data_IF_478011283047
#
_entry.id   IF_478011283047
#
_cell.length_a   1.000
_cell.length_b   1.000
_cell.length_c   1.000
_cell.angle_alpha   90.00
_cell.angle_beta   90.00
_cell.angle_gamma   90.00
#
_symmetry.space_group_name_H-M   'P 1'
#
loop_
_entity.id
_entity.type
_entity.pdbx_description
1 polymer ?
#
# COMPACT_ATOMS: atom_id res chain seq x y z
N UNK A 1 21.97 -5.66 -1.72
CA UNK A 1 21.31 -5.41 -2.97
C UNK A 1 19.92 -5.82 -3.14
N UNK A 2 18.89 -4.83 -3.23
CA UNK A 2 17.62 -5.57 -4.10
C UNK A 2 17.92 -6.07 -5.12
N UNK A 3 16.73 -7.64 -5.42
CA UNK A 3 17.12 -8.23 -6.63
C UNK A 3 16.93 -7.53 -7.29
N UNK A 4 17.47 -7.79 -8.89
CA UNK A 4 17.13 -6.75 -9.80
C UNK A 4 15.68 -7.08 -10.37
N UNK A 5 14.70 -8.38 -10.16
CA UNK A 5 13.98 -8.46 -10.51
C UNK A 5 12.60 -7.77 -9.69
N UNK A 6 13.18 -7.53 -8.19
CA UNK A 6 12.28 -6.78 -7.16
C UNK A 6 11.99 -4.93 -7.71
N UNK A 7 13.17 -5.13 -8.07
CA UNK A 7 13.72 -3.35 -8.84
C UNK A 7 12.69 -3.33 -10.10
N UNK A 8 12.64 -4.07 -10.71
CA UNK A 8 12.15 -3.60 -12.05
C UNK A 8 10.36 -3.97 -11.50
N UNK A 9 9.73 -4.85 -11.14
CA UNK A 9 8.40 -4.47 -10.49
C UNK A 9 8.29 -3.62 -9.79
N UNK A 10 9.03 -3.23 -9.03
CA UNK A 10 8.38 -1.94 -8.23
C UNK A 10 8.71 -0.57 -9.57
N UNK A 11 8.83 -0.75 -10.60
CA UNK A 11 8.93 0.30 -11.23
C UNK A 11 7.75 0.65 -11.87
N UNK A 12 6.57 -0.25 -11.60
CA UNK A 12 5.18 0.14 -12.14
C UNK A 12 4.70 1.14 -11.23
N UNK A 13 5.26 0.93 -9.87
CA UNK A 13 4.02 1.42 -9.25
C UNK A 13 4.89 3.40 -9.08
N UNK A 14 4.97 3.55 -10.02
CA UNK A 14 5.01 5.34 -10.32
C UNK A 14 3.92 6.58 -9.41
N UNK A 15 4.32 7.41 -9.10
CA UNK A 15 3.53 8.47 -8.75
C UNK A 15 2.28 8.58 -9.62
N UNK A 16 2.16 8.34 -11.21
CA UNK A 16 1.53 8.78 -12.13
C UNK A 16 0.53 7.60 -12.40
N UNK A 17 1.17 6.53 -12.27
CA UNK A 17 0.58 5.21 -12.42
C UNK A 17 -0.60 5.03 -10.85
N UNK A 18 -0.09 5.48 -9.67
CA UNK A 18 -1.01 5.55 -8.24
C UNK A 18 -2.26 6.83 -8.21
N UNK A 19 -1.57 7.81 -8.87
CA UNK A 19 -2.28 8.85 -9.12
C UNK A 19 -3.89 8.82 -9.60
N UNK A 20 -3.39 7.71 -11.25
CA UNK A 20 -4.41 7.73 -12.19
C UNK A 20 -5.40 6.71 -11.34
N UNK A 21 -4.85 5.55 -10.39
CA UNK A 21 -5.85 4.57 -9.67
C UNK A 21 -6.58 5.66 -8.47
N UNK A 22 -5.89 6.49 -7.86
CA UNK A 22 -6.64 7.29 -6.66
C UNK A 22 -7.68 8.32 -7.82
N UNK A 23 -7.15 8.65 -8.83
CA UNK A 23 -8.54 9.22 -9.58
C UNK A 23 -9.45 8.35 -9.43
N UNK A 24 -9.36 7.19 -10.41
CA UNK A 24 -10.30 6.01 -10.65
C UNK A 24 -11.19 5.92 -9.01
N UNK A 25 -10.42 5.80 -7.76
CA UNK A 25 -11.16 5.06 -6.75
C UNK A 25 -11.74 6.33 -5.97
N UNK A 26 -11.85 7.32 -6.73
CA UNK A 26 -12.62 8.46 -5.67
C UNK A 26 -13.74 9.53 -7.01
N UNK A 27 -13.69 9.03 -7.59
CA UNK A 27 -15.05 9.20 -9.01
C UNK A 27 -16.59 9.22 -8.37
N UNK A 28 -16.75 9.97 -8.66
CA UNK A 28 -17.17 11.24 -9.14
C UNK A 28 -16.62 12.73 -9.14
N UNK A 29 -15.58 12.25 -7.90
CA UNK A 29 -15.18 13.67 -7.12
C UNK A 29 -13.41 13.34 -7.77
N UNK A 30 -12.60 14.77 -7.74
CA UNK A 30 -11.79 14.99 -8.09
C UNK A 30 -10.58 14.39 -7.54
N UNK A 31 -9.51 13.72 -7.56
CA UNK A 31 -8.32 13.45 -7.47
C UNK A 31 -7.18 14.69 -7.39
N UNK A 32 -6.74 15.14 -6.82
CA UNK A 32 -5.88 15.66 -6.30
C UNK A 32 -4.40 15.40 -5.41
N UNK A 33 -3.19 15.59 -5.81
CA UNK A 33 -2.08 15.65 -5.08
C UNK A 33 -2.19 16.92 -4.50
N UNK A 34 -2.05 16.83 -3.00
CA UNK A 34 -2.10 17.76 -1.60
C UNK A 34 -0.57 18.10 -1.20
N UNK A 35 -0.20 16.86 -1.40
CA UNK A 35 1.68 17.18 -0.77
C UNK A 35 2.41 15.92 -1.64
N UNK A 36 2.66 17.04 -2.94
CA UNK A 36 3.54 16.13 -4.22
C UNK A 36 4.95 15.64 -3.22
N UNK A 37 5.37 15.96 -2.67
CA UNK A 37 6.42 15.02 -1.72
C UNK A 37 6.78 13.94 -1.54
N UNK A 38 5.21 13.75 -0.43
CA UNK A 38 4.56 11.98 -0.13
C UNK A 38 4.69 11.12 -1.01
N UNK A 39 3.96 11.31 -1.68
CA UNK A 39 3.70 10.06 -2.99
C UNK A 39 4.83 9.39 -3.57
N UNK A 40 5.54 9.95 -3.89
CA UNK A 40 7.12 9.73 -4.21
C UNK A 40 7.71 8.86 -3.35
N UNK A 41 7.83 9.67 -1.82
CA UNK A 41 8.42 9.64 -0.09
C UNK A 41 7.68 7.83 -0.54
N UNK A 42 6.37 7.52 -0.17
CA UNK A 42 5.72 6.10 0.05
C UNK A 42 6.17 5.13 -1.26
N UNK A 43 6.25 6.07 -1.96
CA UNK A 43 6.58 4.60 -3.78
C UNK A 43 8.15 4.24 -3.14
N UNK A 44 9.03 5.02 -2.55
CA UNK A 44 10.50 5.01 -2.37
C UNK A 44 10.58 3.80 -1.62
N UNK A 45 9.92 3.90 -0.06
CA UNK A 45 10.31 3.35 1.25
C UNK A 45 10.38 1.51 0.86
N UNK A 46 9.34 1.01 -0.05
CA UNK A 46 9.73 -0.79 -0.27
C UNK A 46 11.37 -1.03 -0.63
N UNK A 47 11.43 -0.40 -1.53
CA UNK A 47 13.05 0.08 -2.23
C UNK A 47 13.97 0.09 -1.15
N UNK A 48 13.82 1.39 -0.16
CA UNK A 48 14.81 1.49 0.83
C UNK A 48 14.89 0.17 2.07
N UNK A 49 13.85 -0.03 2.06
CA UNK A 49 13.68 -1.23 2.72
C UNK A 49 14.21 -3.05 2.63
N UNK A 50 13.63 -3.06 1.59
CA UNK A 50 14.42 -3.74 1.01
C UNK A 50 16.25 -4.03 0.28
N UNK A 51 16.78 -2.58 0.25
CA UNK A 51 18.23 -2.71 0.56
C UNK A 51 18.62 -2.68 1.89
N UNK A 52 17.75 -1.90 2.78
CA UNK A 52 18.91 -2.01 4.33
C UNK A 52 18.30 -3.56 4.78
N UNK A 53 17.41 -3.91 4.57
CA UNK A 53 16.88 -4.59 5.30
C UNK A 53 16.03 -5.96 4.76
N UNK A 54 16.88 -6.92 3.89
CA UNK A 54 16.89 -7.51 2.93
C UNK A 54 16.31 -8.85 3.31
N UNK A 55 16.01 -9.25 4.40
CA UNK A 55 15.62 -10.18 4.80
C UNK A 55 13.61 -10.08 4.90
N UNK A 56 13.34 -9.27 5.50
CA UNK A 56 12.11 -8.44 5.24
C UNK A 56 11.27 -9.13 3.68
N UNK A 57 10.34 -9.84 4.44
CA UNK A 57 9.10 -10.55 3.64
C UNK A 57 8.40 -9.40 2.66
N UNK A 58 7.69 -9.79 1.96
CA UNK A 58 7.15 -9.00 0.90
C UNK A 58 5.82 -8.28 1.27
N UNK A 59 5.05 -8.77 2.47
CA UNK A 59 3.90 -8.67 3.07
C UNK A 59 4.70 -7.27 3.87
N UNK A 60 6.11 -7.14 4.32
CA UNK A 60 6.42 -6.28 4.87
C UNK A 60 7.04 -4.84 4.12
N UNK A 61 7.47 -5.11 2.80
CA UNK A 61 7.47 -4.31 1.61
C UNK A 61 6.17 -3.55 1.43
N UNK A 62 5.03 -4.31 1.16
CA UNK A 62 3.72 -3.73 0.80
C UNK A 62 3.26 -2.73 1.77
N UNK A 63 3.59 -3.00 3.19
CA UNK A 63 2.82 -2.83 4.46
C UNK A 63 4.01 -1.52 4.19
N UNK A 64 4.92 -1.10 4.00
CA UNK A 64 5.73 -0.08 4.16
C UNK A 64 5.04 0.91 3.19
N UNK A 65 4.71 0.54 1.82
CA UNK A 65 4.28 1.11 1.16
C UNK A 65 2.32 1.82 1.01
N UNK A 66 2.00 0.89 1.79
CA UNK A 66 0.61 1.25 1.99
C UNK A 66 0.79 1.91 3.65
N UNK A 67 1.44 2.03 4.61
CA UNK A 67 1.42 3.01 5.87
C UNK A 67 2.08 4.12 5.01
N UNK A 68 2.96 4.41 3.96
CA UNK A 68 3.55 5.24 3.63
C UNK A 68 2.64 6.57 2.87
N UNK A 69 1.56 6.00 2.15
CA UNK A 69 0.47 6.55 1.99
C UNK A 69 -0.86 6.56 2.33
N UNK A 70 -0.92 5.85 3.30
CA UNK A 70 -2.02 6.13 4.41
C UNK A 70 -1.29 7.56 5.31
N UNK A 71 -0.41 7.63 5.50
CA UNK A 71 0.22 8.53 7.21
C UNK A 71 0.89 9.43 6.25
N UNK A 72 1.31 9.41 4.81
CA UNK A 72 1.86 10.70 4.02
C UNK A 72 0.61 11.61 3.78
N UNK A 73 -0.72 11.02 3.02
CA UNK A 73 -2.12 11.99 3.11
C UNK A 73 -1.36 12.54 2.04
N UNK A 74 -1.24 12.01 0.69
CA UNK A 74 -0.47 12.70 -0.51
C UNK A 74 -2.09 12.65 -1.34
N UNK A 75 -2.96 12.31 -1.01
CA UNK A 75 -4.16 12.52 -1.99
C UNK A 75 -5.30 13.66 -1.35
N UNK A 76 -6.31 14.94 -1.58
CA UNK A 76 -6.82 15.19 -1.11
C UNK A 76 -8.37 14.10 -0.06
N UNK A 77 -8.35 13.12 -0.88
CA UNK A 77 -9.26 11.75 -0.61
C UNK A 77 -8.77 10.77 -1.12
N UNK A 78 -9.35 9.56 -0.38
CA UNK A 78 -8.65 8.39 -0.86
C UNK A 78 -7.48 7.56 -0.55
N UNK A 79 -7.04 8.36 0.19
CA UNK A 79 -5.51 7.68 0.55
C UNK A 79 -5.80 6.35 1.46
N UNK A 80 -6.38 5.79 2.02
CA UNK A 80 -6.60 4.61 2.65
C UNK A 80 -7.08 3.26 1.34
N UNK A 81 -7.92 3.88 0.75
CA UNK A 81 -8.84 2.83 -0.26
C UNK A 81 -7.40 2.54 -1.46
N UNK A 82 -6.35 3.93 -1.92
CA UNK A 82 -5.42 3.92 -2.61
C UNK A 82 -4.04 3.07 -2.34
N UNK A 83 -4.12 3.27 -1.02
CA UNK A 83 -3.10 2.60 -0.20
C UNK A 83 -3.21 1.00 0.07
N UNK A 84 -4.93 0.61 -0.03
CA UNK A 84 -5.09 -1.02 0.16
C UNK A 84 -5.09 -1.92 -1.53
N UNK A 85 -5.68 -0.71 -2.36
CA UNK A 85 -5.22 -0.84 -3.73
C UNK A 85 -4.06 -1.41 -3.90
N UNK A 86 -3.48 -0.45 -4.20
CA UNK A 86 -1.86 -0.59 -4.47
C UNK A 86 -1.02 -2.00 -3.20
N UNK A 87 -1.32 -1.87 -2.09
CA UNK A 87 -0.27 -2.56 -1.68
C UNK A 87 -1.01 -4.41 -2.18
N UNK A 88 -2.21 -4.57 -2.25
CA UNK A 88 -2.37 -5.68 -3.11
C UNK A 88 -1.83 -6.01 -4.43
N UNK A 89 -2.03 -5.10 -5.19
CA UNK A 89 -1.34 -4.76 -6.46
C UNK A 89 0.31 -4.87 -6.15
N UNK A 90 1.01 -4.38 -5.61
CA UNK A 90 2.53 -4.78 -5.02
C UNK A 90 2.75 -6.02 -4.49
N UNK A 91 1.79 -6.60 -3.74
CA UNK A 91 2.16 -7.94 -3.51
C UNK A 91 1.78 -9.06 -4.66
N UNK A 92 0.75 -8.64 -5.54
CA UNK A 92 0.85 -9.80 -6.70
C UNK A 92 1.84 -9.31 -7.13
N UNK A 93 2.34 -8.39 -7.45
CA UNK A 93 3.70 -8.17 -8.47
C UNK A 93 4.82 -9.41 -7.85
N UNK A 94 4.85 -8.86 -6.63
CA UNK A 94 6.01 -9.61 -6.13
C UNK A 94 5.72 -11.87 -5.71
N UNK A 95 4.39 -11.65 -6.53
CA UNK A 95 4.48 -13.23 -6.23
C UNK A 95 3.57 -13.58 -5.08
N UNK A 96 3.14 -12.85 -4.44
CA UNK A 96 2.77 -13.16 -2.81
C UNK A 96 1.32 -12.86 -3.12
N UNK A 97 1.14 -13.64 -2.02
CA UNK A 97 -0.84 -13.39 -1.50
C UNK A 97 -1.31 -11.65 -1.28
N UNK A 98 -2.00 -11.26 -2.19
CA UNK A 98 -2.51 -9.89 -1.52
C UNK A 98 -2.93 -10.08 -0.59
N UNK A 99 -3.24 -8.57 0.65
CA UNK A 99 -3.81 -8.62 1.62
C UNK A 99 -5.06 -9.28 1.78
N UNK A 100 -5.90 -9.45 0.23
CA UNK A 100 -7.57 -10.04 0.62
C UNK A 100 -7.39 -11.47 -0.57
N UNK A 101 -7.72 -12.50 -0.10
CA UNK A 101 -7.79 -13.38 -1.67
C UNK A 101 -8.86 -13.18 -2.19
N UNK A 102 -8.43 -13.61 -3.41
CA UNK A 102 -9.36 -13.95 -4.94
C UNK A 102 -10.53 -14.52 -4.86
N UNK A 103 -10.81 -15.17 -3.23
CA UNK A 103 -12.14 -15.72 -2.97
C UNK A 103 -12.87 -14.59 -2.51
N UNK A 104 -14.40 -14.73 -2.84
CA UNK A 104 -15.30 -13.81 -1.95
C UNK A 104 -15.20 -14.00 -0.59
N UNK A 105 -14.78 -13.03 0.05
CA UNK A 105 -14.74 -12.61 1.73
C UNK A 105 -16.27 -12.81 2.68
N UNK A 106 -16.07 -13.30 3.84
CA UNK A 106 -17.17 -12.95 4.42
C UNK A 106 -17.15 -11.55 5.16
N UNK A 107 -18.58 -10.73 5.27
CA UNK A 107 -18.71 -9.32 5.61
C UNK A 107 -17.56 -9.37 6.76
N UNK A 108 -17.60 -9.84 8.25
CA UNK A 108 -16.77 -9.80 8.79
C UNK A 108 -15.28 -10.06 8.81
N UNK A 109 -14.63 -10.19 7.70
CA UNK A 109 -13.34 -10.50 7.18
C UNK A 109 -13.42 -8.66 6.48
N UNK A 110 -14.08 -8.29 5.30
CA UNK A 110 -14.51 -6.81 5.14
C UNK A 110 -14.18 -6.02 6.12
N UNK A 111 -14.98 -5.87 7.24
CA UNK A 111 -14.87 -5.28 8.43
C UNK A 111 -14.02 -5.41 9.15
N UNK A 112 -13.06 -6.35 9.13
CA UNK A 112 -11.36 -6.50 9.83
C UNK A 112 -10.42 -5.96 9.03
N UNK A 113 -10.59 -5.55 7.52
CA UNK A 113 -9.91 -4.88 6.89
C UNK A 113 -9.95 -3.34 6.77
N UNK A 114 -10.94 -3.36 7.22
CA UNK A 114 -11.23 -1.79 7.13
C UNK A 114 -10.49 -1.67 8.29
N UNK A 115 -11.60 -1.89 9.64
CA UNK A 115 -10.47 -1.52 10.66
C UNK A 115 -9.18 -1.14 10.73
N UNK A 116 -8.52 -2.29 10.14
CA UNK A 116 -6.97 -2.26 10.08
C UNK A 116 -6.37 -0.82 9.01
N UNK A 117 -7.32 -0.91 7.92
CA UNK A 117 -6.84 0.87 7.22
C UNK A 117 -7.34 1.95 8.63
N UNK A 118 -8.07 1.89 9.13
CA UNK A 118 -8.40 3.04 9.58
C UNK A 118 -7.66 3.25 11.07
N UNK A 119 -7.42 2.19 11.63
CA UNK A 119 -6.28 1.67 12.95
C UNK A 119 -4.92 2.41 12.57
N UNK A 120 -4.29 1.99 11.02
CA UNK A 120 -3.37 2.60 10.64
C UNK A 120 -3.16 4.24 10.54
N UNK A 121 -4.42 4.89 9.48
CA UNK A 121 -4.83 5.77 9.75
C UNK A 121 -4.66 7.02 11.45
N UNK A 122 -5.17 6.08 12.19
CA UNK A 122 -5.05 6.67 13.46
C UNK A 122 -3.68 6.21 14.13
N UNK A 123 -3.15 6.29 13.56
CA UNK A 123 -1.21 5.52 14.61
C UNK A 123 -1.49 4.82 15.22
N UNK A 124 -2.62 4.15 15.50
CA UNK A 124 -2.48 2.68 16.09
C UNK A 124 -2.00 1.51 15.85
N UNK A 125 -1.84 1.35 14.50
CA UNK A 125 -1.24 0.53 14.31
C UNK A 125 0.04 0.37 13.53
N UNK A 126 1.04 0.25 13.38
CA UNK A 126 2.49 0.55 12.96
C UNK A 126 2.75 -0.57 11.53
N UNK A 127 3.56 -0.05 10.79
CA UNK A 127 4.03 -0.99 9.74
C UNK A 127 4.27 -2.58 10.49
N UNK A 128 4.63 -2.76 11.42
CA UNK A 128 4.97 -4.42 11.79
C UNK A 128 3.68 -4.68 12.07
N UNK A 129 3.12 -4.02 12.61
CA UNK A 129 1.34 -4.68 13.18
C UNK A 129 0.35 -4.79 11.45
N UNK A 130 0.80 -3.76 10.58
CA UNK A 130 0.04 -3.81 9.47
C UNK A 130 0.45 -4.75 8.59
N UNK A 131 1.79 -5.45 8.56
CA UNK A 131 2.01 -6.27 8.01
C UNK A 131 2.27 -8.08 8.12
N UNK A 132 1.77 -8.24 9.84
CA UNK A 132 1.38 -8.89 10.29
C UNK A 132 0.20 -9.11 10.22
N UNK A 133 -0.57 -8.07 9.90
CA UNK A 133 -2.49 -8.66 10.12
C UNK A 133 -2.74 -9.70 9.10
N UNK A 134 -3.08 -11.07 9.94
CA UNK A 134 -3.74 -11.79 9.22
C UNK A 134 -4.86 -11.72 8.63
N UNK A 135 -5.50 -11.04 7.37
CA UNK A 135 -6.86 -11.20 6.83
C UNK A 135 -7.14 -12.45 6.89
N UNK A 136 -7.49 -13.02 7.83
CA UNK A 136 -7.97 -14.09 8.29
C UNK A 136 -9.26 -14.73 7.75
#
# INVERSE_FOLDING_TARGET
>A
MPSASLVQKSRIFSPTYVARINAQLVSPAHSQIVKPHELPSALARPLQVAHYQPEKLPQYLAATLSYGLIMGHPFMDGNKRTAFFVQNQYLKALNSPGVVPDSPLSKAKLDNVAELYNDVACGTVDVKGMANAKCG
#
